data_IF_936143070591
#
_entry.id   IF_936143070591
#
_cell.length_a   1.000
_cell.length_b   1.000
_cell.length_c   1.000
_cell.angle_alpha   90.00
_cell.angle_beta   90.00
_cell.angle_gamma   90.00
#
_symmetry.space_group_name_H-M   'P 1'
#
loop_
_entity.id
_entity.type
_entity.pdbx_description
1 polymer ?
#
# COMPACT_ATOMS: atom_id res chain seq x y z
N UNK A 1 -29.97 -29.66 10.71
CA UNK A 1 -31.30 -29.38 9.53
C UNK A 1 -30.10 -28.52 8.30
N UNK A 2 -30.73 -29.52 7.22
CA UNK A 2 -30.03 -28.91 5.96
C UNK A 2 -30.00 -27.63 5.30
N UNK A 3 -29.42 -27.27 5.48
CA UNK A 3 -29.01 -25.45 4.69
C UNK A 3 -28.71 -25.24 3.66
N UNK A 4 -29.82 -26.06 2.30
CA UNK A 4 -29.10 -25.64 1.01
C UNK A 4 -29.05 -24.64 0.60
N UNK A 5 -29.29 -23.52 0.98
CA UNK A 5 -28.48 -22.14 0.71
C UNK A 5 -27.56 -21.89 0.78
N UNK A 6 -26.75 -22.39 1.66
CA UNK A 6 -25.36 -22.16 2.32
C UNK A 6 -24.58 -22.78 0.88
N UNK A 7 -25.07 -23.77 -0.32
CA UNK A 7 -24.00 -23.52 -1.48
C UNK A 7 -24.72 -23.15 -2.35
N UNK A 8 -25.33 -22.00 -2.01
CA UNK A 8 -25.61 -20.58 -3.01
C UNK A 8 -24.52 -19.33 -2.56
N UNK A 9 -24.27 -19.29 -1.56
CA UNK A 9 -23.32 -18.46 -0.89
C UNK A 9 -21.77 -18.16 -2.07
N UNK A 10 -21.43 -16.89 -2.01
CA UNK A 10 -20.02 -17.00 -2.52
C UNK A 10 -19.07 -17.31 -1.62
N UNK A 11 -18.12 -18.43 -2.14
CA UNK A 11 -17.19 -18.66 -1.48
C UNK A 11 -15.66 -18.37 -1.93
N UNK A 12 -14.81 -17.48 -1.29
CA UNK A 12 -13.72 -16.93 -1.76
C UNK A 12 -12.96 -16.99 -0.17
N UNK A 13 -11.62 -16.84 -0.21
CA UNK A 13 -10.59 -16.88 0.81
C UNK A 13 -10.72 -15.39 0.99
N UNK A 14 -10.84 -14.77 2.19
CA UNK A 14 -10.56 -13.52 2.17
C UNK A 14 -9.21 -13.21 2.57
N UNK A 15 -8.73 -12.05 2.59
CA UNK A 15 -7.59 -11.33 3.11
C UNK A 15 -7.24 -11.43 4.30
N UNK A 16 -6.34 -12.03 4.84
CA UNK A 16 -5.34 -12.64 6.27
C UNK A 16 -4.66 -11.25 6.65
N UNK A 17 -5.23 -10.35 7.74
CA UNK A 17 -4.57 -9.23 8.14
C UNK A 17 -3.63 -9.36 8.97
N UNK A 18 -2.33 -8.59 9.26
CA UNK A 18 -0.87 -9.21 9.76
C UNK A 18 -1.78 -9.40 11.48
N UNK A 19 -1.37 -9.99 12.17
CA UNK A 19 -1.71 -10.33 13.55
C UNK A 19 -1.60 -9.12 14.23
N UNK A 20 -2.69 -8.89 15.13
CA UNK A 20 -2.78 -7.42 15.62
C UNK A 20 -2.29 -8.38 17.47
N UNK A 21 -1.62 -7.55 17.96
CA UNK A 21 -1.00 -7.80 19.66
C UNK A 21 -1.82 -7.12 20.33
N UNK A 22 -2.20 -8.36 21.56
CA UNK A 22 -3.32 -8.05 22.67
C UNK A 22 -2.68 -7.53 23.73
N UNK A 23 -1.12 -7.27 23.33
CA UNK A 23 -0.67 -6.67 24.71
C UNK A 23 -0.04 -5.37 24.64
N UNK A 24 0.38 -4.06 25.46
CA UNK A 24 1.09 -3.16 24.96
C UNK A 24 2.82 -3.06 24.67
N UNK A 25 3.19 -4.59 25.30
CA UNK A 25 4.94 -4.47 25.49
C UNK A 25 5.10 -4.98 24.23
N UNK A 26 4.57 -5.26 23.24
CA UNK A 26 4.79 -5.86 21.69
C UNK A 26 5.37 -4.47 20.91
N UNK A 27 6.62 -4.45 20.65
CA UNK A 27 7.04 -3.74 19.62
C UNK A 27 6.53 -4.45 18.02
N UNK A 28 5.51 -3.82 17.52
CA UNK A 28 5.16 -4.04 16.40
C UNK A 28 5.41 -3.82 15.11
N UNK A 29 6.08 -4.65 14.62
CA UNK A 29 6.85 -4.22 13.52
C UNK A 29 6.64 -5.22 12.09
N UNK A 30 5.44 -5.27 12.04
CA UNK A 30 4.24 -6.30 10.86
C UNK A 30 3.45 -5.48 9.99
N UNK A 31 3.14 -4.40 10.34
CA UNK A 31 2.14 -3.98 9.40
C UNK A 31 2.42 -2.54 8.57
N UNK A 32 3.37 -2.22 8.73
CA UNK A 32 4.30 -1.30 8.20
C UNK A 32 3.82 -0.13 8.53
N UNK A 33 3.05 0.22 9.30
CA UNK A 33 2.91 1.15 10.35
C UNK A 33 3.77 2.39 10.34
N UNK A 34 3.25 4.09 10.48
CA UNK A 34 4.71 4.49 10.48
C UNK A 34 4.75 4.53 12.33
N UNK A 35 5.99 4.36 12.51
CA UNK A 35 6.19 5.06 14.15
C UNK A 35 6.28 6.21 14.48
N UNK A 36 6.17 7.78 13.88
CA UNK A 36 5.78 8.80 14.39
C UNK A 36 4.16 9.09 13.80
N UNK A 37 3.32 9.90 15.16
CA UNK A 37 2.40 10.41 15.02
C UNK A 37 2.51 11.30 13.53
N UNK A 38 0.83 11.93 13.41
CA UNK A 38 0.77 12.29 12.34
C UNK A 38 0.89 13.63 13.15
N UNK A 39 0.72 14.95 12.00
CA UNK A 39 1.58 16.54 12.48
C UNK A 39 0.72 17.03 13.54
N UNK A 40 1.32 18.12 14.29
CA UNK A 40 0.65 18.39 15.63
C UNK A 40 -0.99 19.02 15.34
N UNK A 41 -0.98 19.48 14.04
CA UNK A 41 -2.27 20.56 13.90
C UNK A 41 -3.33 19.65 13.31
N UNK A 42 -3.01 17.87 13.06
CA UNK A 42 -3.86 17.12 12.61
C UNK A 42 -4.51 16.93 14.07
N UNK A 43 -3.66 16.35 15.25
CA UNK A 43 -4.23 16.26 16.33
C UNK A 43 -4.94 17.89 16.55
N UNK A 44 -4.96 18.65 16.52
CA UNK A 44 -5.60 19.84 16.96
C UNK A 44 -7.15 19.99 16.41
N UNK A 45 -7.08 19.77 14.94
CA UNK A 45 -8.21 18.99 14.25
C UNK A 45 -9.22 18.63 14.27
N UNK A 46 -8.64 17.14 15.25
CA UNK A 46 -9.13 16.27 15.98
C UNK A 46 -9.82 16.83 16.96
N UNK A 47 -8.85 16.98 18.12
CA UNK A 47 -9.20 18.15 19.47
C UNK A 47 -10.63 18.71 19.30
N UNK A 48 -10.46 19.65 18.13
CA UNK A 48 -11.78 20.36 18.26
C UNK A 48 -12.68 20.26 16.93
N UNK A 49 -12.85 19.24 17.22
CA UNK A 49 -14.33 18.55 16.31
C UNK A 49 -15.53 18.78 16.66
N UNK A 50 -16.00 19.87 15.82
CA UNK A 50 -17.61 19.88 16.69
C UNK A 50 -18.62 18.56 16.35
N UNK A 51 -18.72 17.71 17.22
CA UNK A 51 -19.16 16.73 17.44
C UNK A 51 -20.45 16.61 16.67
N UNK A 52 -21.09 17.78 16.72
CA UNK A 52 -22.36 18.03 16.40
C UNK A 52 -22.85 18.26 15.03
N UNK A 53 -21.63 18.49 14.60
CA UNK A 53 -21.13 18.02 12.52
C UNK A 53 -21.45 16.39 12.63
N UNK A 54 -21.66 15.65 13.14
CA UNK A 54 -21.99 13.86 12.55
C UNK A 54 -23.09 14.04 12.58
N UNK A 55 -24.01 14.58 13.21
CA UNK A 55 -25.14 14.06 12.39
C UNK A 55 -25.95 14.92 10.89
N UNK A 56 -24.91 15.41 10.12
CA UNK A 56 -25.06 15.23 8.68
C UNK A 56 -24.44 14.27 7.75
N UNK A 57 -24.26 14.14 7.03
CA UNK A 57 -23.86 13.20 5.74
C UNK A 57 -22.26 14.86 5.70
N UNK A 58 -21.34 13.59 5.19
CA UNK A 58 -20.14 14.78 4.98
C UNK A 58 -20.22 15.07 3.45
N UNK A 59 -19.62 15.76 2.55
CA UNK A 59 -19.47 16.03 1.30
C UNK A 59 -19.14 15.36 0.56
N UNK A 60 -20.22 14.66 -0.19
CA UNK A 60 -19.33 13.08 -1.17
C UNK A 60 -18.52 13.60 -2.12
N UNK A 61 -18.09 15.27 -2.41
CA UNK A 61 -17.62 14.97 -4.02
C UNK A 61 -15.98 15.66 -2.70
N UNK A 62 -16.13 15.28 -2.01
CA UNK A 62 -14.86 16.11 -1.08
C UNK A 62 -14.12 17.04 -1.78
N UNK A 63 -14.89 17.96 -2.16
CA UNK A 63 -14.09 19.09 -3.09
C UNK A 63 -12.79 19.31 -2.33
N UNK A 64 -12.78 20.24 -1.26
CA UNK A 64 -11.91 20.83 -0.47
C UNK A 64 -10.66 19.86 -0.65
N UNK A 65 -10.62 18.41 -0.04
CA UNK A 65 -9.36 17.68 -0.48
C UNK A 65 -9.05 17.40 -1.22
N UNK A 66 -9.91 17.13 -2.28
CA UNK A 66 -9.65 16.91 -3.70
C UNK A 66 -8.78 18.20 -4.67
N UNK A 67 -9.37 19.47 -3.96
CA UNK A 67 -8.90 20.97 -4.76
C UNK A 67 -7.24 21.00 -4.16
N UNK A 68 -6.78 20.61 -2.86
CA UNK A 68 -6.17 20.17 -2.40
C UNK A 68 -4.61 19.48 -2.72
N UNK A 69 -4.90 18.21 -3.09
CA UNK A 69 -4.54 17.03 -3.67
C UNK A 69 -3.54 17.75 -5.41
N UNK A 70 -4.72 18.31 -6.25
CA UNK A 70 -4.46 18.53 -7.37
C UNK A 70 -3.55 19.77 -7.09
N UNK A 71 -3.99 20.78 -6.57
CA UNK A 71 -3.12 21.64 -6.48
C UNK A 71 -1.35 21.36 -6.07
N UNK A 72 -1.29 20.44 -5.19
CA UNK A 72 0.22 19.44 -4.62
C UNK A 72 0.75 18.55 -5.85
N UNK A 73 0.08 18.25 -6.87
CA UNK A 73 0.53 17.42 -7.83
C UNK A 73 0.27 18.10 -9.38
N UNK A 74 -0.03 19.38 -9.08
CA UNK A 74 -0.23 19.99 -10.41
C UNK A 74 -1.90 19.56 -11.28
N UNK A 75 -2.60 18.84 -10.83
CA UNK A 75 -3.70 18.25 -11.77
C UNK A 75 -5.05 19.52 -11.58
N UNK A 76 -5.76 19.18 -12.30
CA UNK A 76 -7.18 19.55 -11.84
C UNK A 76 -7.93 18.59 -10.84
N UNK A 77 -8.48 19.32 -9.97
CA UNK A 77 -9.75 17.95 -9.10
C UNK A 77 -10.42 17.38 -9.71
N UNK A 78 -10.19 17.17 -11.18
CA UNK A 78 -10.98 16.05 -11.79
C UNK A 78 -10.44 15.20 -12.24
N UNK A 79 -9.00 15.17 -11.86
CA UNK A 79 -7.85 13.78 -12.23
C UNK A 79 -7.58 12.96 -10.67
N UNK A 80 -8.72 13.55 -9.70
CA UNK A 80 -8.15 13.24 -8.44
C UNK A 80 -9.51 12.34 -8.17
N UNK A 81 -9.11 11.06 -7.11
CA UNK A 81 -10.15 10.55 -6.26
C UNK A 81 -10.51 10.13 -5.23
N UNK A 82 -11.08 9.53 -4.15
CA UNK A 82 -10.45 10.10 -2.95
C UNK A 82 -11.61 8.45 -2.51
N UNK A 83 -10.79 8.45 -1.65
CA UNK A 83 -11.32 6.44 -0.85
C UNK A 83 -10.89 6.29 0.43
N UNK A 84 -12.12 5.35 0.84
CA UNK A 84 -11.86 4.86 2.24
C UNK A 84 -10.70 4.30 2.69
N UNK A 85 -9.36 4.79 2.42
CA UNK A 85 -7.93 3.90 2.35
C UNK A 85 -7.52 3.57 0.77
N UNK A 86 -6.03 3.64 0.12
CA UNK A 86 -6.22 2.67 -0.68
C UNK A 86 -6.94 1.47 -1.58
N UNK A 87 -7.48 0.42 -0.27
CA UNK A 87 -7.99 -0.44 -0.53
C UNK A 87 -9.17 -0.11 -1.26
N UNK A 88 -10.24 0.94 -0.46
CA UNK A 88 -11.16 1.17 -1.29
C UNK A 88 -11.14 1.52 -2.83
N UNK A 89 -10.07 2.38 -2.99
CA UNK A 89 -9.89 3.07 -4.33
C UNK A 89 -9.09 1.81 -5.03
N UNK A 90 -8.33 0.60 -4.88
CA UNK A 90 -8.15 -0.47 -5.81
C UNK A 90 -9.24 -1.06 -5.82
N UNK A 91 -9.98 -1.65 -4.58
CA UNK A 91 -11.58 -2.35 -4.86
C UNK A 91 -12.16 -1.76 -6.18
N UNK A 92 -12.51 -0.26 -5.89
CA UNK A 92 -13.39 0.69 -6.87
C UNK A 92 -12.56 0.34 -8.45
N UNK A 93 -11.34 0.83 -8.28
CA UNK A 93 -10.87 0.59 -9.96
C UNK A 93 -10.89 -0.87 -10.49
N UNK A 94 -10.61 -2.12 -9.65
CA UNK A 94 -10.73 -3.37 -10.21
C UNK A 94 -12.21 -3.48 -10.71
N UNK A 95 -13.51 -2.91 -9.74
CA UNK A 95 -14.86 -2.78 -10.50
C UNK A 95 -15.04 -1.81 -11.61
N UNK A 96 -14.16 -0.74 -11.81
CA UNK A 96 -14.26 -0.30 -12.88
C UNK A 96 -13.84 -0.17 -14.42
N UNK A 97 -12.45 -0.82 -14.00
CA UNK A 97 -11.93 -0.87 -15.30
C UNK A 97 -11.12 -2.47 -16.23
N UNK A 98 -11.79 -3.61 -14.98
CA UNK A 98 -11.27 -4.79 -15.43
C UNK A 98 -12.48 -5.90 -15.28
N UNK A 99 -13.48 -5.46 -16.21
CA UNK A 99 -14.83 -5.76 -16.77
C UNK A 99 -14.25 -6.84 -17.64
N UNK A 100 -13.53 -6.85 -18.33
CA UNK A 100 -13.20 -7.85 -19.95
C UNK A 100 -12.99 -9.34 -19.50
N UNK A 101 -12.95 -10.30 -20.63
CA UNK A 101 -12.73 -11.35 -20.80
C UNK A 101 -11.18 -11.78 -20.38
N UNK A 102 -10.68 -10.97 -21.12
CA UNK A 102 -8.97 -11.01 -20.61
C UNK A 102 -8.32 -10.97 -19.57
N UNK A 103 -7.50 -11.55 -18.79
CA UNK A 103 -6.80 -11.32 -17.28
C UNK A 103 -6.19 -9.88 -17.45
N UNK A 104 -6.17 -9.55 -15.94
CA UNK A 104 -5.09 -8.50 -15.50
C UNK A 104 -3.82 -9.53 -14.97
N UNK A 105 -2.71 -8.69 -15.16
CA UNK A 105 -1.47 -9.14 -15.41
C UNK A 105 -1.10 -8.28 -13.88
N UNK A 106 0.03 -9.20 -12.41
CA UNK A 106 0.77 -8.24 -11.38
C UNK A 106 1.68 -9.78 -11.15
N UNK A 107 2.55 -8.79 -10.44
CA UNK A 107 3.43 -9.54 -10.12
C UNK A 107 3.32 -10.96 -8.86
N UNK A 108 3.66 -12.13 -9.18
CA UNK A 108 3.06 -13.35 -8.44
C UNK A 108 3.73 -13.29 -6.88
N UNK A 109 4.56 -12.04 -6.54
CA UNK A 109 4.73 -11.86 -5.20
C UNK A 109 4.82 -10.15 -4.98
N UNK A 110 3.26 -10.03 -4.10
CA UNK A 110 2.71 -8.67 -4.43
C UNK A 110 2.04 -8.54 -2.87
N UNK A 111 1.26 -7.25 -3.33
CA UNK A 111 0.14 -7.14 -2.35
C UNK A 111 -0.93 -8.28 -2.44
N UNK A 112 -1.29 -8.95 -1.15
CA UNK A 112 -2.16 -10.15 -1.36
C UNK A 112 -3.89 -9.62 -1.12
N UNK A 113 -3.88 -8.34 -1.19
CA UNK A 113 -5.57 -8.35 -1.53
C UNK A 113 -5.93 -8.45 -3.43
N UNK A 114 -5.20 -8.38 -4.48
CA UNK A 114 -4.99 -8.69 -5.68
C UNK A 114 -6.00 -9.49 -5.98
N UNK A 115 -5.42 -10.70 -5.62
CA UNK A 115 -6.62 -11.84 -5.96
C UNK A 115 -7.59 -12.08 -5.38
N UNK A 116 -7.53 -11.57 -4.27
CA UNK A 116 -9.23 -11.66 -3.16
C UNK A 116 -10.20 -11.06 -4.07
N UNK A 117 -9.61 -9.43 -4.73
CA UNK A 117 -10.80 -8.76 -5.55
C UNK A 117 -10.93 -9.62 -7.18
N UNK A 118 -9.63 -10.10 -7.63
CA UNK A 118 -9.80 -11.03 -8.44
C UNK A 118 -11.19 -12.05 -8.52
N UNK A 119 -11.02 -13.01 -7.69
CA UNK A 119 -11.97 -13.72 -7.08
C UNK A 119 -13.41 -13.05 -6.85
N UNK A 120 -13.24 -12.23 -5.99
CA UNK A 120 -14.58 -11.11 -5.40
C UNK A 120 -15.47 -10.91 -6.58
N UNK A 121 -14.72 -10.27 -7.74
CA UNK A 121 -15.60 -9.36 -9.05
C UNK A 121 -15.14 -10.53 -9.75
N UNK A 122 -14.56 -11.51 -9.81
CA UNK A 122 -14.42 -12.39 -10.96
C UNK A 122 -13.62 -12.10 -12.40
N UNK A 123 -12.65 -11.10 -11.89
CA UNK A 123 -11.94 -10.70 -12.77
C UNK A 123 -10.73 -11.76 -13.27
N UNK A 124 -10.55 -12.27 -14.76
CA UNK A 124 -9.42 -13.71 -14.53
C UNK A 124 -8.33 -12.41 -14.37
N UNK A 125 -7.17 -12.98 -14.08
CA UNK A 125 -5.63 -13.12 -13.75
C UNK A 125 -4.39 -13.89 -13.76
N UNK A 126 -3.53 -13.00 -14.23
CA UNK A 126 -2.10 -14.13 -14.08
C UNK A 126 -1.51 -13.56 -13.77
N UNK A 127 -0.33 -14.38 -13.04
CA UNK A 127 0.24 -14.12 -12.47
C UNK A 127 1.90 -13.64 -13.06
N UNK A 128 2.82 -12.82 -13.31
CA UNK A 128 4.31 -12.33 -13.76
C UNK A 128 5.59 -12.74 -12.72
N UNK A 129 6.15 -13.49 -13.26
CA UNK A 129 6.99 -14.15 -12.14
C UNK A 129 7.89 -12.79 -12.43
N UNK A 130 8.42 -12.59 -11.14
CA UNK A 130 9.56 -11.76 -10.26
C UNK A 130 10.36 -12.47 -10.60
N UNK A 131 12.08 -12.14 -11.21
CA UNK A 131 12.90 -12.76 -11.13
C UNK A 131 13.86 -12.97 -9.81
N UNK A 132 15.33 -13.76 -9.80
CA UNK A 132 16.29 -14.32 -8.86
C UNK A 132 15.98 -13.07 -7.75
N UNK A 133 16.11 -12.02 -8.03
CA UNK A 133 16.74 -10.91 -7.37
C UNK A 133 15.22 -9.99 -6.95
N UNK A 134 14.25 -10.73 -7.11
CA UNK A 134 12.33 -9.92 -6.88
C UNK A 134 12.57 -9.06 -7.70
N UNK A 135 12.93 -8.58 -8.61
CA UNK A 135 12.65 -7.53 -9.79
C UNK A 135 11.60 -7.99 -10.76
N UNK A 136 10.75 -7.29 -11.50
CA UNK A 136 9.52 -6.98 -12.08
C UNK A 136 10.90 -6.77 -13.81
N UNK A 137 10.28 -7.94 -14.81
CA UNK A 137 10.80 -7.58 -16.08
C UNK A 137 9.40 -7.23 -16.64
N UNK A 138 9.80 -5.81 -17.45
CA UNK A 138 8.91 -5.11 -18.30
C UNK A 138 8.43 -6.60 -19.38
N UNK A 139 9.08 -6.96 -20.16
CA UNK A 139 8.70 -7.55 -21.35
C UNK A 139 7.94 -8.62 -20.66
N UNK A 140 7.68 -9.26 -19.60
CA UNK A 140 6.54 -10.15 -19.15
C UNK A 140 5.00 -9.62 -19.26
N UNK A 141 4.78 -8.57 -19.35
CA UNK A 141 3.71 -7.44 -19.65
C UNK A 141 3.44 -7.45 -21.16
N UNK A 142 4.46 -7.72 -21.96
CA UNK A 142 4.06 -7.29 -23.81
C UNK A 142 3.38 -8.25 -24.12
N UNK A 143 1.98 -8.22 -23.45
CA UNK A 143 1.22 -9.63 -24.16
C UNK A 143 -0.48 -9.11 -24.23
N UNK A 144 -0.93 -9.55 -24.69
CA UNK A 144 -2.61 -9.26 -24.32
C UNK A 144 -3.53 -9.46 -22.64
N UNK A 145 -3.59 -8.45 -22.56
CA UNK A 145 -4.43 -8.40 -20.76
C UNK A 145 -5.60 -7.37 -21.07
N UNK A 146 -6.35 -7.61 -19.76
CA UNK A 146 -7.19 -6.71 -19.56
C UNK A 146 -6.65 -5.55 -18.34
N UNK A 147 -5.93 -5.23 -18.40
CA UNK A 147 -5.42 -4.57 -17.38
C UNK A 147 -3.67 -4.64 -16.66
N UNK A 148 -3.28 -4.00 -16.02
CA UNK A 148 -2.17 -4.44 -15.26
C UNK A 148 -2.04 -3.34 -13.68
N UNK A 149 -1.30 -4.23 -12.85
CA UNK A 149 -1.63 -3.51 -11.41
C UNK A 149 -0.14 -3.70 -10.99
N UNK A 150 0.66 -2.93 -10.83
CA UNK A 150 1.81 -2.87 -10.57
C UNK A 150 2.77 -1.98 -9.18
N UNK A 151 2.85 -2.47 -7.99
CA UNK A 151 3.27 -1.81 -6.80
C UNK A 151 4.38 -1.09 -7.37
N UNK A 152 4.58 0.07 -6.56
CA UNK A 152 5.95 0.86 -7.05
C UNK A 152 6.37 1.67 -6.01
N UNK A 153 7.05 1.08 -4.54
CA UNK A 153 8.03 -0.07 -4.43
C UNK A 153 6.91 -0.91 -4.29
N UNK A 154 7.29 -2.06 -4.59
CA UNK A 154 6.52 -3.33 -4.04
C UNK A 154 6.36 -3.78 -2.96
N UNK A 155 5.43 -4.57 -2.84
CA UNK A 155 4.85 -5.15 -0.84
C UNK A 155 5.15 -6.87 -1.74
N UNK A 156 5.91 -7.98 -0.53
CA UNK A 156 6.81 -7.48 0.26
C UNK A 156 8.13 -7.16 0.23
N UNK A 157 8.47 -7.01 -0.89
CA UNK A 157 9.72 -7.00 -1.62
C UNK A 157 10.74 -5.98 -0.89
N UNK A 158 9.84 -4.42 -1.58
CA UNK A 158 10.44 -3.41 -1.07
C UNK A 158 11.23 -2.68 -2.26
N UNK A 159 11.36 -3.51 -3.34
CA UNK A 159 11.95 -3.08 -4.74
C UNK A 159 10.85 -2.00 -5.49
N UNK A 160 11.77 -1.39 -6.18
CA UNK A 160 11.09 -0.20 -6.77
C UNK A 160 11.55 -0.18 -8.13
N UNK A 161 10.77 0.61 -9.42
CA UNK A 161 11.10 0.81 -10.77
C UNK A 161 11.09 1.81 -10.87
N UNK A 162 12.15 2.42 -11.88
CA UNK A 162 12.24 3.60 -12.69
C UNK A 162 11.18 4.11 -13.38
N UNK A 163 11.08 5.03 -13.91
CA UNK A 163 9.66 5.71 -14.74
C UNK A 163 10.12 5.36 -16.15
N UNK A 164 11.39 5.26 -16.15
CA UNK A 164 11.69 4.62 -17.79
C UNK A 164 11.06 3.42 -17.55
N UNK A 165 11.15 2.68 -16.55
CA UNK A 165 10.40 1.53 -16.47
C UNK A 165 8.84 1.08 -16.96
N UNK A 166 8.25 2.03 -16.22
CA UNK A 166 6.84 2.55 -16.30
C UNK A 166 6.57 3.46 -17.15
N UNK A 167 7.35 4.01 -18.21
CA UNK A 167 7.15 4.49 -19.40
C UNK A 167 6.58 3.13 -20.97
N UNK A 168 7.96 2.30 -20.65
CA UNK A 168 8.08 1.70 -21.40
C UNK A 168 7.11 0.69 -21.15
N UNK A 169 6.65 0.23 -19.82
CA UNK A 169 5.36 -0.84 -19.74
C UNK A 169 4.42 0.05 -20.26
N UNK A 170 3.72 1.31 -19.88
CA UNK A 170 2.70 2.23 -20.53
C UNK A 170 2.56 2.43 -22.40
N UNK A 171 3.81 2.02 -22.69
CA UNK A 171 3.99 2.47 -24.18
C UNK A 171 3.80 1.48 -24.82
N UNK A 172 3.98 -0.40 -24.24
CA UNK A 172 3.04 -1.51 -24.40
C UNK A 172 2.03 -2.11 -24.32
N UNK A 173 1.48 -0.74 -23.58
CA UNK A 173 -0.17 -1.42 -23.07
C UNK A 173 -1.02 -0.37 -23.10
N UNK A 174 -1.06 0.28 -23.84
CA UNK A 174 -2.34 1.49 -24.52
C UNK A 174 -3.71 1.18 -24.43
N UNK A 175 -4.05 0.13 -24.70
CA UNK A 175 -5.44 -0.39 -25.10
C UNK A 175 -6.11 -1.23 -23.44
N UNK A 176 -5.27 -1.06 -22.82
CA UNK A 176 -5.62 -1.32 -21.20
C UNK A 176 -5.55 -0.13 -19.72
N UNK A 177 -5.63 -0.07 -19.38
CA UNK A 177 -5.59 0.54 -17.59
C UNK A 177 -4.23 -0.07 -17.11
N UNK A 178 -3.63 1.05 -16.32
CA UNK A 178 -2.42 0.54 -15.87
C UNK A 178 -2.62 1.35 -14.52
N UNK A 179 -2.80 0.80 -13.70
CA UNK A 179 -3.06 1.19 -11.96
C UNK A 179 -1.46 0.87 -11.35
N UNK A 180 -0.72 1.88 -10.93
CA UNK A 180 0.70 1.47 -10.30
C UNK A 180 -0.17 2.34 -8.41
N UNK A 181 0.36 1.17 -7.81
CA UNK A 181 0.35 1.20 -6.66
C UNK A 181 1.48 1.77 -5.56
N UNK A 182 1.32 2.96 -5.46
CA UNK A 182 2.72 3.48 -4.56
C UNK A 182 2.49 4.19 -3.40
N UNK A 183 1.82 3.02 -2.56
CA UNK A 183 1.35 3.19 -1.29
C UNK A 183 2.86 3.51 -0.38
N UNK A 184 4.11 3.04 -1.24
CA UNK A 184 5.34 3.33 0.14
C UNK A 184 6.17 4.46 -0.89
N UNK A 185 5.86 4.93 -1.82
CA UNK A 185 6.63 5.99 -3.12
C UNK A 185 7.45 6.73 -2.01
N UNK A 186 6.89 7.52 -1.07
CA UNK A 186 7.73 8.76 -0.16
C UNK A 186 8.83 8.06 0.91
N UNK A 187 9.29 6.97 0.62
CA UNK A 187 10.10 6.31 1.69
C UNK A 187 11.64 5.93 0.43
N UNK A 188 11.93 6.74 -0.81
CA UNK A 188 12.71 6.60 -1.88
C UNK A 188 12.68 6.09 -3.07
N UNK A 189 11.47 6.06 -3.57
CA UNK A 189 10.66 5.93 -4.64
C UNK A 189 10.52 7.33 -5.40
N UNK A 190 9.91 7.01 -6.75
CA UNK A 190 9.81 8.43 -7.63
C UNK A 190 8.27 7.98 -8.32
N UNK A 191 7.79 8.95 -7.93
CA UNK A 191 5.83 9.00 -8.56
C UNK A 191 6.04 9.28 -9.73
N UNK A 192 5.09 8.40 -10.33
CA UNK A 192 4.69 8.35 -11.71
C UNK A 192 3.66 9.27 -12.25
N UNK A 193 3.09 10.11 -11.04
CA UNK A 193 2.00 11.29 -11.60
C UNK A 193 2.16 11.73 -12.33
N UNK A 194 3.66 12.33 -12.50
CA UNK A 194 3.94 13.44 -13.77
C UNK A 194 3.51 12.81 -15.19
N UNK A 195 3.65 11.76 -15.06
CA UNK A 195 3.27 10.77 -16.28
C UNK A 195 1.85 10.42 -16.82
N UNK A 196 0.75 10.85 -16.02
CA UNK A 196 -0.32 11.02 -16.39
C UNK A 196 -1.14 11.93 -16.99
N UNK A 197 -0.61 13.03 -17.55
CA UNK A 197 -0.86 13.70 -18.69
C UNK A 197 -0.38 13.65 -20.11
N UNK A 198 0.27 12.39 -20.46
CA UNK A 198 0.95 11.29 -21.26
C UNK A 198 -0.02 10.26 -21.59
N UNK A 199 -0.17 9.82 -20.89
CA UNK A 199 -0.54 8.13 -20.42
C UNK A 199 -2.23 8.40 -20.09
N UNK A 200 -3.51 8.56 -20.78
CA UNK A 200 -4.47 8.56 -20.10
C UNK A 200 -4.88 7.15 -19.70
N UNK A 201 -4.51 6.11 -20.21
CA UNK A 201 -4.25 4.88 -19.57
C UNK A 201 -3.61 4.51 -17.91
N UNK A 202 -3.39 5.49 -17.28
CA UNK A 202 -2.33 5.46 -16.08
C UNK A 202 -3.28 5.91 -15.26
N UNK A 203 -2.98 5.03 -14.07
CA UNK A 203 -4.08 5.52 -12.58
C UNK A 203 -2.70 5.34 -11.37
N UNK A 204 -2.58 6.43 -11.10
CA UNK A 204 -1.67 6.87 -9.80
C UNK A 204 -2.57 6.33 -8.35
N UNK A 205 -2.23 5.66 -7.99
CA UNK A 205 -2.55 5.14 -5.93
C UNK A 205 -2.01 5.07 -4.95
N UNK A 206 -2.44 6.36 -4.22
CA UNK A 206 -1.64 6.51 -2.97
C UNK A 206 -2.56 6.54 -1.62
N UNK A 207 -1.52 6.35 -0.57
CA UNK A 207 -2.02 6.44 0.55
C UNK A 207 -1.63 7.47 1.87
N UNK A 208 -2.81 7.73 2.83
CA UNK A 208 -2.35 8.64 3.87
C UNK A 208 -1.81 7.65 5.16
N UNK A 209 -1.99 6.27 5.05
CA UNK A 209 -1.33 5.34 5.64
C UNK A 209 -0.35 5.31 6.38
N UNK A 210 0.53 5.17 5.34
CA UNK A 210 2.06 5.21 5.40
C UNK A 210 3.19 6.32 5.91
N UNK A 211 3.10 6.97 4.82
CA UNK A 211 4.30 8.44 5.17
C UNK A 211 3.13 9.58 6.04
N UNK A 212 2.11 9.58 6.13
CA UNK A 212 1.05 10.70 6.48
C UNK A 212 0.57 9.88 7.96
N UNK A 213 1.20 9.07 8.71
CA UNK A 213 0.91 8.21 9.96
C UNK A 213 -0.64 8.46 10.17
N UNK A 214 -1.33 8.03 9.04
CA UNK A 214 -2.58 7.99 9.26
C UNK A 214 -3.61 6.54 8.97
N UNK A 215 -2.80 5.65 8.87
CA UNK A 215 -3.33 4.32 9.03
C UNK A 215 -5.07 4.23 9.57
N UNK A 216 -5.25 4.52 10.61
CA UNK A 216 -6.29 4.81 11.23
C UNK A 216 -7.20 5.64 11.02
N UNK A 217 -7.24 6.28 10.29
CA UNK A 217 -8.44 7.65 9.51
C UNK A 217 -8.50 6.99 7.84
N UNK A 218 -8.06 6.40 7.76
CA UNK A 218 -8.33 5.10 6.34
C UNK A 218 -8.84 6.12 5.11
N UNK A 219 -8.04 7.17 5.03
CA UNK A 219 -7.54 7.91 3.43
C UNK A 219 -6.98 7.31 2.72
N UNK A 220 -6.94 7.34 1.22
CA UNK A 220 -6.31 6.71 -0.50
C UNK A 220 -6.99 7.88 -0.94
N UNK A 221 -6.15 7.88 -2.51
CA UNK A 221 -6.94 8.40 -3.43
C UNK A 221 -5.93 7.91 -4.39
N UNK A 222 -6.61 8.44 -5.83
CA UNK A 222 -5.95 8.00 -7.05
C UNK A 222 -5.97 9.29 -8.18
N UNK A 223 -4.80 9.30 -8.92
CA UNK A 223 -4.72 10.35 -9.77
C UNK A 223 -4.61 9.61 -10.65
N UNK A 224 -4.99 10.85 -12.23
CA UNK A 224 -5.50 10.13 -13.18
C UNK A 224 -6.39 10.87 -14.54
N UNK A 225 -6.27 10.08 -15.68
CA UNK A 225 -7.28 10.92 -16.32
C UNK A 225 -8.37 11.52 -16.07
N UNK A 226 -9.09 12.61 -16.42
CA UNK A 226 -10.46 12.57 -15.91
C UNK A 226 -11.47 11.77 -16.50
N UNK A 227 -11.58 11.15 -17.40
CA UNK A 227 -12.28 10.05 -17.58
C UNK A 227 -12.11 9.06 -17.05
N UNK A 228 -11.09 8.74 -16.05
CA UNK A 228 -10.93 7.59 -15.33
C UNK A 228 -11.15 7.44 -14.03
N UNK A 229 -10.64 8.67 -13.57
CA UNK A 229 -11.58 9.96 -12.31
C UNK A 229 -13.57 9.73 -12.50
N UNK A 230 -13.75 10.44 -13.49
CA UNK A 230 -15.20 9.77 -13.88
C UNK A 230 -15.86 8.39 -13.76
N UNK A 231 -15.20 7.33 -14.33
CA UNK A 231 -15.44 6.15 -13.69
C UNK A 231 -15.42 5.79 -12.68
N UNK A 232 -14.14 6.30 -11.72
CA UNK A 232 -14.21 5.59 -10.56
C UNK A 232 -15.34 6.35 -9.51
N UNK A 233 -15.57 7.69 -9.85
CA UNK A 233 -16.78 8.45 -8.98
C UNK A 233 -18.18 7.65 -9.98
N UNK A 234 -18.68 7.29 -10.51
CA UNK A 234 -19.55 6.72 -11.03
C UNK A 234 -19.69 5.06 -10.58
N UNK A 235 -18.93 4.24 -9.81
CA UNK A 235 -18.80 3.19 -9.31
C UNK A 235 -18.95 3.45 -7.75
N UNK A 236 -17.93 4.22 -7.22
CA UNK A 236 -18.37 5.13 -6.08
C UNK A 236 -19.86 5.40 -5.50
N UNK A 237 -20.33 6.63 -6.57
CA UNK A 237 -22.05 6.89 -6.21
C UNK A 237 -22.80 5.42 -6.41
N UNK A 238 -22.77 4.51 -7.37
CA UNK A 238 -23.13 3.12 -7.03
C UNK A 238 -23.37 2.60 -6.12
N UNK A 239 -22.09 2.22 -4.95
CA UNK A 239 -21.81 1.81 -3.83
C UNK A 239 -22.01 2.44 -2.53
N UNK A 240 -20.95 3.53 -2.26
CA UNK A 240 -21.22 4.38 -1.19
C UNK A 240 -20.88 5.94 -1.52
N UNK A 241 -21.38 6.57 -2.00
CA UNK A 241 -21.67 7.71 -2.07
C UNK A 241 -20.60 8.95 -0.88
N UNK A 242 -20.85 8.48 0.27
CA UNK A 242 -20.36 8.97 1.41
C UNK A 242 -19.03 8.00 2.06
N UNK A 243 -18.08 7.07 1.20
CA UNK A 243 -17.29 6.40 1.89
C UNK A 243 -16.19 7.04 2.88
N UNK A 244 -16.19 8.17 2.66
CA UNK A 244 -14.90 9.28 3.92
C UNK A 244 -15.97 9.90 4.77
N UNK A 245 -15.82 9.73 6.14
CA UNK A 245 -16.16 10.56 6.79
C UNK A 245 -15.40 11.48 7.03
N UNK A 246 -16.32 13.27 7.51
CA UNK A 246 -15.99 14.43 7.66
C UNK A 246 -15.08 14.35 8.34
N UNK A 247 -14.65 14.13 9.73
CA UNK A 247 -13.47 14.06 10.44
C UNK A 247 -12.01 13.74 9.85
N UNK A 248 -12.28 12.24 8.93
CA UNK A 248 -11.07 12.05 7.77
C UNK A 248 -10.79 13.00 6.89
N UNK A 249 -11.57 13.52 6.14
CA UNK A 249 -11.42 14.91 5.19
C UNK A 249 -10.72 15.66 5.70
N UNK A 250 -11.19 16.14 6.85
CA UNK A 250 -10.49 17.65 7.45
C UNK A 250 -8.86 17.36 8.15
N UNK A 251 -9.13 15.95 8.73
CA UNK A 251 -7.45 15.72 8.85
C UNK A 251 -6.78 15.44 7.90
N UNK A 252 -7.08 14.71 6.82
CA UNK A 252 -6.22 14.52 5.75
C UNK A 252 -6.09 16.05 4.60
N UNK A 253 -6.80 17.06 4.72
CA UNK A 253 -6.51 18.44 4.50
C UNK A 253 -5.55 19.16 5.26
N UNK A 254 -5.57 18.74 6.11
CA UNK A 254 -4.90 19.41 6.87
C UNK A 254 -3.23 19.07 7.27
N UNK A 255 -3.32 17.30 7.19
CA UNK A 255 -1.99 16.44 7.17
C UNK A 255 -1.17 17.04 5.86
N UNK A 256 -2.32 17.42 4.85
CA UNK A 256 -1.50 17.78 2.90
C UNK A 256 -0.71 19.06 3.73
N UNK A 257 -1.26 19.89 4.63
CA UNK A 257 -0.72 21.17 4.79
C UNK A 257 1.01 21.41 5.19
N UNK A 258 0.67 20.36 6.04
CA UNK A 258 2.27 19.62 7.05
C UNK A 258 3.33 18.78 5.95
N UNK A 259 3.70 19.26 4.94
CA UNK A 259 4.66 17.96 4.07
C UNK A 259 5.84 18.39 4.23
N UNK A 260 6.34 19.13 5.39
CA UNK A 260 7.64 19.36 5.91
C UNK A 260 8.14 18.15 6.59
N UNK A 261 6.86 18.33 7.60
CA UNK A 261 7.04 17.68 8.98
C UNK A 261 7.25 16.04 8.23
N UNK A 262 6.03 15.74 7.30
CA UNK A 262 6.19 14.10 6.85
C UNK A 262 7.40 13.64 5.74
N UNK A 263 7.84 14.64 5.05
CA UNK A 263 9.33 14.46 4.20
C UNK A 263 10.45 14.35 5.42
N UNK A 264 10.31 14.86 6.83
CA UNK A 264 11.40 14.57 7.88
C UNK A 264 11.43 13.26 8.64
N UNK A 265 9.92 13.15 8.77
CA UNK A 265 9.66 11.87 9.20
C UNK A 265 10.14 10.64 8.22
N UNK A 266 9.87 10.59 6.98
CA UNK A 266 10.08 10.04 5.89
C UNK A 266 11.98 9.56 5.83
N UNK A 267 12.31 10.47 6.06
CA UNK A 267 13.78 10.82 5.85
C UNK A 267 14.48 10.33 7.00
N UNK A 268 14.18 10.03 8.24
CA UNK A 268 14.35 9.67 9.40
C UNK A 268 14.00 8.03 9.23
N UNK A 269 13.19 7.62 8.81
CA UNK A 269 12.49 6.30 8.70
C UNK A 269 13.50 5.27 7.86
N UNK A 270 14.01 6.69 6.37
CA UNK A 270 15.04 5.71 5.33
C UNK A 270 16.45 5.52 5.87
N UNK A 271 17.22 6.63 6.75
CA UNK A 271 18.07 6.32 7.70
C UNK A 271 17.69 5.41 8.76
N UNK A 272 16.74 5.26 8.84
CA UNK A 272 16.76 4.10 10.02
C UNK A 272 16.67 2.87 9.24
N UNK A 273 16.26 2.48 8.18
CA UNK A 273 15.87 1.21 7.33
C UNK A 273 17.16 1.14 6.63
N UNK A 274 18.38 2.40 6.66
CA UNK A 274 19.86 1.85 5.80
C UNK A 274 20.42 1.33 6.97
N UNK A 275 20.78 2.02 8.23
CA UNK A 275 21.47 1.54 9.27
C UNK A 275 20.81 0.12 9.80
N UNK A 276 19.05 -0.17 10.04
CA UNK A 276 18.92 -1.75 10.08
C UNK A 276 19.40 -2.72 9.19
N UNK A 277 19.65 -2.12 8.23
CA UNK A 277 19.98 -3.27 6.70
C UNK A 277 21.46 -3.38 6.81
N UNK A 278 22.35 -2.76 7.32
CA UNK A 278 23.72 -2.98 7.26
C UNK A 278 23.96 -3.21 8.93
N UNK A 279 23.39 -3.50 9.97
CA UNK A 279 23.43 -4.27 11.25
C UNK A 279 22.51 -5.29 10.87
N UNK A 280 21.60 -5.51 10.05
CA UNK A 280 21.32 -7.03 10.14
C UNK A 280 21.74 -7.94 9.18
N UNK A 281 22.98 -7.27 8.20
CA UNK A 281 23.77 -7.88 7.38
C UNK A 281 24.90 -8.06 7.80
N UNK A 282 25.57 -7.54 9.07
CA UNK A 282 26.44 -8.09 9.85
C UNK A 282 26.39 -9.16 10.83
N UNK A 283 24.67 -9.52 10.91
CA UNK A 283 24.18 -10.25 11.77
C UNK A 283 24.11 -11.68 10.88
N UNK A 284 24.09 -11.65 9.35
CA UNK A 284 24.30 -12.69 8.40
C UNK A 284 23.44 -12.75 7.55
N UNK A 285 22.31 -11.72 7.94
CA UNK A 285 21.08 -11.99 6.79
C UNK A 285 21.50 -11.47 5.76
N UNK A 286 20.69 -11.87 4.47
CA UNK A 286 20.60 -11.18 3.07
C UNK A 286 19.68 -10.40 3.36
N UNK A 287 19.71 -9.69 2.80
CA UNK A 287 18.58 -7.92 2.88
C UNK A 287 18.75 -7.56 1.54
N UNK A 288 17.25 -7.76 0.75
CA UNK A 288 16.49 -6.78 -0.03
C UNK A 288 16.64 -5.27 0.05
N UNK A 289 16.98 -4.76 -1.30
CA UNK A 289 17.53 -3.12 -1.39
C UNK A 289 15.69 -3.08 -1.29
N UNK A 290 15.61 -1.40 -0.72
CA UNK A 290 13.93 -1.28 -0.12
C UNK A 290 13.81 0.23 -0.42
N UNK A 291 12.96 0.49 -1.28
CA UNK A 291 12.48 1.93 -1.64
C UNK A 291 11.42 2.01 -0.43
N UNK A 292 10.74 1.28 0.76
CA UNK A 292 9.80 1.28 1.75
C UNK A 292 9.77 1.67 3.23
N UNK A 293 9.19 1.62 3.46
CA UNK A 293 9.02 1.83 5.13
C UNK A 293 9.46 0.17 5.81
N UNK A 294 10.07 -0.66 4.90
CA UNK A 294 10.28 -1.99 5.77
C UNK A 294 11.22 -2.28 5.22
N UNK A 295 11.85 -3.49 5.59
CA UNK A 295 12.78 -4.60 5.29
C UNK A 295 12.31 -5.93 4.69
N UNK A 296 12.52 -6.59 4.06
CA UNK A 296 12.65 -8.19 3.69
C UNK A 296 13.75 -8.75 3.54
N UNK A 297 13.88 -9.59 4.38
CA UNK A 297 14.89 -10.31 4.71
C UNK A 297 15.22 -12.08 5.39
N UNK A 298 15.95 -12.75 5.26
CA UNK A 298 16.09 -14.11 5.53
C UNK A 298 17.85 -14.05 5.57
N UNK A 299 17.56 -15.26 6.71
CA UNK A 299 19.10 -15.40 7.23
C UNK A 299 19.07 -17.08 6.83
N UNK A 300 20.27 -16.99 5.67
CA UNK A 300 20.38 -18.33 5.46
C UNK A 300 20.72 -19.48 6.24
N UNK A 301 20.15 -20.97 6.10
CA UNK A 301 20.17 -21.79 7.19
C UNK A 301 19.34 -21.85 8.20
N UNK A 302 18.51 -21.23 8.21
CA UNK A 302 17.56 -20.52 9.28
C UNK A 302 15.86 -20.10 8.37
N UNK A 303 14.80 -20.97 8.86
CA UNK A 303 13.99 -20.98 8.44
C UNK A 303 12.81 -19.70 8.86
N UNK A 304 12.45 -18.93 8.00
CA UNK A 304 11.59 -17.56 8.75
C UNK A 304 10.71 -18.03 9.62
N UNK A 305 10.12 -18.94 9.52
CA UNK A 305 8.82 -19.34 10.61
C UNK A 305 10.01 -19.53 11.69
N UNK A 306 11.04 -19.85 11.92
CA UNK A 306 11.74 -19.99 13.42
C UNK A 306 12.02 -18.46 13.54
N UNK A 307 12.49 -17.85 12.94
CA UNK A 307 13.04 -15.93 13.44
C UNK A 307 11.69 -15.96 13.53
N UNK A 308 10.59 -15.89 12.84
CA UNK A 308 9.34 -15.52 13.40
C UNK A 308 9.02 -15.58 14.74
N UNK A 309 8.73 -16.80 15.07
CA UNK A 309 8.94 -17.73 16.09
C UNK A 309 9.41 -16.89 17.60
N UNK A 310 10.21 -17.16 17.69
CA UNK A 310 11.86 -16.77 18.32
C UNK A 310 11.77 -15.59 18.77
N UNK A 311 11.27 -14.23 17.48
CA UNK A 311 11.07 -13.05 18.20
C UNK A 311 10.04 -12.38 18.57
N UNK A 312 8.88 -13.24 18.22
CA UNK A 312 7.48 -12.86 18.53
C UNK A 312 7.42 -13.39 20.59
N UNK A 313 7.89 -14.36 20.84
CA UNK A 313 7.88 -14.97 21.97
C UNK A 313 9.17 -14.12 22.33
N UNK A 314 9.76 -13.16 22.19
CA UNK A 314 10.87 -11.76 22.92
C UNK A 314 10.02 -10.44 22.66
N UNK A 315 8.86 -10.56 22.32
CA UNK A 315 7.59 -9.22 22.52
C UNK A 315 7.93 -8.58 21.02
N UNK A 316 9.12 -8.46 19.95
CA UNK A 316 9.00 -8.48 18.49
C UNK A 316 8.12 -9.06 17.51
N UNK A 317 6.91 -8.23 17.29
CA UNK A 317 6.04 -8.59 16.25
C UNK A 317 6.59 -8.70 14.73
N UNK A 318 7.32 -8.96 14.32
CA UNK A 318 7.44 -9.33 12.69
C UNK A 318 6.57 -10.05 11.72
N UNK A 319 6.39 -9.86 10.17
CA UNK A 319 5.30 -10.62 8.92
C UNK A 319 6.62 -11.39 8.70
N UNK A 320 5.99 -12.83 8.68
CA UNK A 320 6.13 -13.59 7.95
C UNK A 320 4.76 -14.09 7.19
N UNK A 321 5.83 -14.94 6.13
CA UNK A 321 4.72 -15.67 4.96
C UNK A 321 5.34 -16.98 4.56
N UNK A 322 4.13 -17.90 4.46
CA UNK A 322 4.19 -19.09 4.49
C UNK A 322 3.69 -19.25 2.26
N UNK A 323 4.40 -18.98 1.94
CA UNK A 323 4.60 -18.90 0.17
C UNK A 323 6.06 -19.47 0.04
N UNK A 324 6.23 -20.94 -0.84
CA UNK A 324 7.18 -21.12 -1.35
C UNK A 324 8.72 -20.78 -1.21
N UNK A 325 8.45 -19.76 -2.45
CA UNK A 325 9.85 -18.99 -2.54
C UNK A 325 10.06 -17.79 -1.38
N UNK A 326 9.19 -17.66 -0.62
CA UNK A 326 9.24 -16.55 0.27
C UNK A 326 9.62 -17.07 1.45
N UNK A 327 8.89 -18.53 1.34
CA UNK A 327 9.10 -18.38 3.15
C UNK A 327 10.24 -18.44 4.00
N UNK A 328 11.44 -18.34 3.53
CA UNK A 328 12.64 -18.44 4.30
C UNK A 328 12.89 -16.16 4.90
N UNK A 329 11.83 -15.85 3.92
CA UNK A 329 11.88 -14.29 4.57
C UNK A 329 10.96 -14.11 5.52
N UNK A 330 11.33 -12.68 6.16
CA UNK A 330 10.43 -12.03 6.94
C UNK A 330 10.43 -10.49 6.46
N UNK A 331 9.12 -9.75 6.75
CA UNK A 331 9.20 -8.54 6.45
C UNK A 331 9.26 -7.59 7.54
N UNK A 332 10.29 -7.34 8.00
CA UNK A 332 10.54 -5.98 9.38
C UNK A 332 10.23 -4.37 8.95
N UNK A 333 8.99 -3.84 9.45
CA UNK A 333 8.67 -2.53 9.20
C UNK A 333 10.02 -1.70 10.15
N UNK A 334 10.00 -0.38 9.39
CA UNK A 334 10.70 0.19 10.04
C UNK A 334 10.22 0.80 11.64
N UNK A 335 10.61 0.44 12.72
CA UNK A 335 10.25 1.73 13.84
C UNK A 335 10.92 2.79 14.13
N UNK A 336 11.12 3.22 15.23
CA UNK A 336 12.00 4.25 16.03
C UNK A 336 13.36 3.60 15.69
N UNK A 337 14.06 4.53 16.04
CA UNK A 337 15.78 3.90 16.06
C UNK A 337 15.59 2.94 17.90
N UNK A 338 15.38 3.60 18.73
CA UNK A 338 15.01 2.73 19.66
C UNK A 338 14.32 1.37 19.26
N UNK A 339 13.76 1.19 18.82
CA UNK A 339 12.58 -0.07 18.13
C UNK A 339 13.78 -1.21 17.37
N UNK A 340 14.54 -0.72 16.47
CA UNK A 340 15.34 -1.37 15.62
C UNK A 340 16.41 -1.74 16.38
N UNK A 341 17.36 -0.82 17.63
CA UNK A 341 17.94 -1.68 18.64
C UNK A 341 17.62 -2.40 19.05
N UNK A 342 16.61 -2.53 19.59
CA UNK A 342 16.19 -3.40 20.50
C UNK A 342 15.75 -5.18 19.67
N UNK A 343 15.49 -5.08 18.66
CA UNK A 343 15.15 -6.20 17.64
C UNK A 343 16.18 -6.38 17.35
N UNK A 344 17.54 -5.96 16.92
CA UNK A 344 18.79 -6.01 16.46
C UNK A 344 19.62 -6.97 17.90
N UNK A 345 19.08 -6.59 19.36
CA UNK A 345 19.72 -7.53 20.41
C UNK A 345 18.86 -8.55 20.92
N UNK A 346 17.49 -8.40 20.41
CA UNK A 346 16.29 -9.70 20.25
C UNK A 346 16.66 -10.76 19.39
N UNK A 347 17.69 -10.20 18.24
CA UNK A 347 17.43 -11.46 17.14
C UNK A 347 19.37 -11.74 17.57
N UNK A 348 20.56 -11.32 18.37
CA UNK A 348 21.60 -11.56 18.80
C UNK A 348 21.24 -12.37 19.86
N UNK A 349 20.73 -12.77 20.84
CA UNK A 349 19.92 -13.11 22.01
C UNK A 349 20.28 -14.94 21.56
N UNK A 350 19.57 -15.08 20.26
CA UNK A 350 19.19 -16.95 19.59
C UNK A 350 19.96 -16.47 18.54
N UNK A 351 20.99 -15.82 17.64
CA UNK A 351 21.77 -16.74 16.53
C UNK A 351 23.20 -17.02 16.75
#
# INVERSE_FOLDING_TARGET
>A
MDKPFLDKLRKIDPYVPGEQPKTADIIKLNANENPYPPAPSVTEVLRTFDAAKLAIYPDANAKALKTAIAERFDLQPSQVFLGNGSDDVLALAFQSFFCSDKPILYPDITYSFYPVWCDLFRIPYENMPLDEDFCVNVRDYDKPNGGIVLPNPNAPTGRGVTLEFLEDLLQHNQDCVAIIDEAYVDFGGESCVSLTGRYPNLLVVQTYSKSRSMAGARLGYAMGDAALIRDLETIKFSTNPYNINRLTLKAGAQALAEQAYYDKNCQTIMETRDYTARELEKLGFTVLPSQSNFLFVRKPGTEGADIYRRLKERGVLVRHFDKERIRDYNRITIGTREQMDILLEKLREFL
#
